data_IF_188095300837
#
_entry.id   IF_188095300837
#
_cell.length_a   1.000
_cell.length_b   1.000
_cell.length_c   1.000
_cell.angle_alpha   90.00
_cell.angle_beta   90.00
_cell.angle_gamma   90.00
#
_symmetry.space_group_name_H-M   'P 1'
#
loop_
_entity.id
_entity.type
_entity.pdbx_description
1 polymer ?
#
# COMPACT_ATOMS: atom_id res chain seq x y z
N UNK A 1 -53.24 4.75 -23.20
CA UNK A 1 -52.62 6.43 -23.06
C UNK A 1 -52.83 6.14 -21.41
N UNK A 2 -51.56 6.59 -20.61
CA UNK A 2 -50.60 7.41 -21.18
C UNK A 2 -49.28 6.36 -20.10
N UNK A 3 -48.76 5.72 -20.78
CA UNK A 3 -47.11 5.22 -19.66
C UNK A 3 -46.60 6.50 -20.28
N UNK A 4 -46.17 7.52 -18.99
CA UNK A 4 -45.23 8.13 -18.83
C UNK A 4 -43.91 7.58 -19.08
N UNK A 5 -42.71 7.92 -19.71
CA UNK A 5 -41.45 7.50 -19.77
C UNK A 5 -40.95 8.16 -19.00
N UNK A 6 -40.81 7.36 -17.17
CA UNK A 6 -39.86 8.19 -16.20
C UNK A 6 -38.67 8.30 -17.25
N UNK A 7 -38.09 9.73 -17.50
CA UNK A 7 -37.26 10.70 -17.89
C UNK A 7 -35.85 9.63 -17.64
N UNK A 8 -34.33 9.89 -18.82
CA UNK A 8 -33.26 9.15 -18.50
C UNK A 8 -32.66 10.18 -17.79
N UNK A 9 -32.65 9.42 -15.88
CA UNK A 9 -31.35 9.91 -15.04
C UNK A 9 -32.34 10.24 -13.25
N UNK A 10 -33.95 9.97 -13.52
CA UNK A 10 -34.51 9.74 -11.92
C UNK A 10 -34.06 8.96 -11.51
N UNK A 11 -33.05 9.13 -10.31
CA UNK A 11 -33.12 8.26 -9.05
C UNK A 11 -34.06 7.56 -8.54
N UNK A 12 -34.62 6.52 -8.42
CA UNK A 12 -35.74 5.67 -7.70
C UNK A 12 -34.99 4.20 -6.60
N UNK A 13 -35.57 5.09 -5.43
CA UNK A 13 -35.04 4.37 -4.26
C UNK A 13 -35.99 3.37 -3.72
N UNK A 14 -35.97 2.06 -3.53
CA UNK A 14 -36.87 1.21 -3.34
C UNK A 14 -36.86 0.42 -1.71
N UNK A 15 -37.45 0.29 -1.86
CA UNK A 15 -38.29 -0.27 -0.25
C UNK A 15 -37.33 -1.30 0.96
N UNK A 16 -36.24 -1.72 0.18
CA UNK A 16 -35.27 -2.46 0.24
C UNK A 16 -34.13 -1.83 1.17
N UNK A 17 -33.98 -0.08 0.38
CA UNK A 17 -33.28 0.40 0.85
C UNK A 17 -32.37 0.57 -0.83
N UNK A 18 -32.31 -0.26 -1.65
CA UNK A 18 -31.45 -0.30 -2.79
C UNK A 18 -32.23 1.23 -3.34
N UNK A 19 -31.05 1.49 -4.51
CA UNK A 19 -31.26 2.39 -5.22
C UNK A 19 -30.73 2.82 -6.60
N UNK A 20 -31.99 2.72 -7.58
CA UNK A 20 -31.29 2.56 -9.17
C UNK A 20 -31.35 4.31 -9.56
N UNK A 21 -30.15 3.88 -11.26
CA UNK A 21 -30.39 5.40 -11.63
C UNK A 21 -29.58 5.02 -12.94
N UNK A 22 -30.94 4.96 -13.66
CA UNK A 22 -30.36 4.83 -15.56
C UNK A 22 -31.89 4.25 -15.81
N UNK A 23 -31.52 4.08 -17.27
CA UNK A 23 -32.98 3.92 -17.91
C UNK A 23 -34.22 2.83 -17.77
N UNK A 24 -35.12 3.26 -18.03
CA UNK A 24 -36.30 2.33 -17.67
C UNK A 24 -37.03 1.95 -18.93
N UNK A 25 -37.91 1.07 -19.00
CA UNK A 25 -38.52 0.94 -19.86
C UNK A 25 -39.91 0.23 -19.36
N UNK A 26 -41.05 -0.33 -19.70
CA UNK A 26 -42.53 -0.81 -19.47
C UNK A 26 -42.23 -2.48 -18.54
N UNK A 27 -41.15 -3.19 -18.99
CA UNK A 27 -41.10 -3.78 -18.40
C UNK A 27 -40.42 -3.43 -17.01
N UNK A 28 -39.18 -2.88 -17.06
CA UNK A 28 -38.36 -2.11 -15.63
C UNK A 28 -36.99 -1.71 -15.43
N UNK A 29 -36.06 -2.33 -14.91
CA UNK A 29 -34.39 -1.25 -15.53
C UNK A 29 -34.25 -2.06 -17.05
N UNK A 30 -33.67 -1.67 -17.62
CA UNK A 30 -33.55 -1.75 -19.21
C UNK A 30 -32.05 -0.65 -19.55
N UNK A 31 -31.37 -0.77 -20.19
CA UNK A 31 -29.99 -0.15 -20.77
C UNK A 31 -28.80 -0.04 -19.70
N UNK A 32 -28.61 1.20 -19.73
CA UNK A 32 -27.42 1.38 -19.07
C UNK A 32 -27.71 1.97 -17.76
N UNK A 33 -27.26 1.70 -16.30
CA UNK A 33 -27.72 1.79 -15.19
C UNK A 33 -26.61 2.08 -14.12
N UNK A 34 -27.20 2.47 -13.05
CA UNK A 34 -26.24 2.44 -11.85
C UNK A 34 -27.28 2.18 -10.79
N UNK A 35 -26.89 0.55 -10.19
CA UNK A 35 -28.24 0.38 -9.02
C UNK A 35 -26.66 -0.15 -7.95
N UNK A 36 -27.09 0.60 -6.84
CA UNK A 36 -26.84 0.74 -5.11
C UNK A 36 -27.78 -0.33 -4.60
N UNK A 37 -26.74 -1.38 -4.09
CA UNK A 37 -27.58 -2.72 -3.71
C UNK A 37 -27.40 -2.09 -2.28
N UNK A 38 -28.65 -3.11 -1.35
CA UNK A 38 -28.59 -2.94 0.15
C UNK A 38 -27.69 -2.41 0.96
N UNK A 39 -26.72 -3.54 0.51
CA UNK A 39 -25.20 -3.54 1.03
C UNK A 39 -24.11 -2.36 0.96
N UNK A 40 -24.25 -1.43 0.19
CA UNK A 40 -23.88 -0.27 -0.28
C UNK A 40 -22.72 -1.01 -1.66
N UNK A 41 -23.27 -2.09 -2.37
CA UNK A 41 -22.43 -2.38 -3.27
C UNK A 41 -22.81 -2.00 -4.45
N UNK A 42 -21.85 -1.23 -5.34
CA UNK A 42 -22.53 -0.80 -6.47
C UNK A 42 -22.22 -1.29 -8.11
N UNK A 43 -23.84 -1.62 -8.66
CA UNK A 43 -23.36 -2.37 -9.52
C UNK A 43 -23.45 -1.42 -11.01
N UNK A 44 -22.40 -0.75 -12.02
CA UNK A 44 -22.73 0.16 -13.30
C UNK A 44 -22.19 -1.10 -14.26
N UNK A 45 -23.45 -0.76 -15.18
CA UNK A 45 -23.33 -1.75 -16.26
C UNK A 45 -24.34 -1.43 -17.14
N UNK A 46 -24.92 -3.12 -17.76
CA UNK A 46 -25.90 -2.91 -18.47
C UNK A 46 -27.13 -3.75 -17.75
N UNK A 47 -28.21 -3.58 -17.70
CA UNK A 47 -29.72 -4.12 -17.28
C UNK A 47 -30.55 -4.77 -18.34
N UNK A 48 -31.17 -5.35 -18.22
CA UNK A 48 -32.31 -6.42 -19.27
C UNK A 48 -33.03 -6.96 -18.35
N UNK A 49 -34.32 -6.84 -18.14
CA UNK A 49 -35.47 -7.45 -17.21
C UNK A 49 -35.57 -7.28 -15.99
N UNK A 50 -34.75 -5.68 -15.44
CA UNK A 50 -34.76 -5.56 -14.52
C UNK A 50 -32.84 -6.60 -13.44
N UNK A 51 -32.54 -7.33 -14.69
CA UNK A 51 -31.58 -7.89 -13.80
C UNK A 51 -30.10 -7.70 -14.53
N UNK A 52 -28.88 -7.54 -13.72
CA UNK A 52 -27.80 -7.56 -14.30
C UNK A 52 -27.23 -8.30 -15.65
N UNK A 53 -27.22 -7.60 -16.82
CA UNK A 53 -26.89 -8.10 -18.48
C UNK A 53 -25.37 -6.90 -19.19
N UNK A 54 -25.42 -8.06 -20.21
CA UNK A 54 -24.70 -6.80 -20.89
C UNK A 54 -23.00 -7.06 -20.16
N UNK A 55 -22.11 -6.04 -20.89
CA UNK A 55 -20.75 -5.61 -20.07
C UNK A 55 -21.11 -4.42 -18.50
N UNK A 56 -20.76 -5.47 -17.42
CA UNK A 56 -20.78 -4.53 -15.92
C UNK A 56 -20.15 -4.67 -15.14
N UNK A 57 -19.61 -3.52 -14.34
CA UNK A 57 -19.02 -3.28 -13.30
C UNK A 57 -18.79 -3.34 -11.71
N UNK A 58 -19.26 -4.56 -11.08
CA UNK A 58 -19.65 -4.72 -9.64
C UNK A 58 -18.22 -4.17 -8.58
N UNK A 59 -18.57 -2.99 -7.51
CA UNK A 59 -17.77 -1.99 -6.51
C UNK A 59 -18.55 -2.61 -5.24
N UNK A 60 -17.58 -3.04 -4.64
CA UNK A 60 -17.76 -3.16 -3.33
C UNK A 60 -16.89 -1.94 -2.10
N UNK A 61 -17.98 -2.15 -0.87
CA UNK A 61 -18.09 -0.85 -0.07
C UNK A 61 -15.99 -0.74 0.45
N UNK A 62 -15.31 -2.17 0.46
CA UNK A 62 -13.59 -2.18 0.44
C UNK A 62 -12.90 -1.40 -0.60
N UNK A 63 -13.75 -0.99 -1.74
CA UNK A 63 -13.11 -0.18 -2.90
C UNK A 63 -12.57 -1.67 -4.28
N UNK A 64 -13.13 -2.84 -3.81
CA UNK A 64 -12.70 -4.06 -4.57
C UNK A 64 -13.84 -4.02 -5.79
N UNK A 65 -13.19 -4.44 -7.18
CA UNK A 65 -14.31 -4.48 -7.86
C UNK A 65 -14.39 -6.01 -8.73
N UNK A 66 -15.29 -5.95 -9.09
CA UNK A 66 -15.62 -7.46 -10.47
C UNK A 66 -16.11 -6.75 -11.39
N UNK A 67 -15.05 -7.11 -12.40
CA UNK A 67 -15.70 -6.52 -13.94
C UNK A 67 -16.26 -7.71 -14.52
N UNK A 68 -17.19 -7.78 -15.79
CA UNK A 68 -17.33 -8.60 -15.91
C UNK A 68 -18.61 -8.85 -17.23
N UNK A 69 -19.08 -10.19 -17.63
CA UNK A 69 -20.33 -9.88 -18.50
C UNK A 69 -21.36 -10.73 -17.90
N UNK A 70 -22.33 -9.83 -17.84
CA UNK A 70 -23.33 -9.97 -16.78
C UNK A 70 -24.50 -10.60 -17.62
N UNK A 71 -24.96 -12.24 -17.20
CA UNK A 71 -26.20 -12.71 -17.93
C UNK A 71 -27.14 -13.28 -16.77
N UNK A 72 -28.70 -12.89 -16.81
CA UNK A 72 -29.41 -12.76 -15.64
C UNK A 72 -28.96 -12.83 -14.09
N UNK A 73 -28.16 -11.57 -14.05
CA UNK A 73 -27.63 -11.46 -12.65
C UNK A 73 -26.51 -12.20 -12.18
N UNK A 74 -25.84 -13.55 -13.12
CA UNK A 74 -24.47 -14.03 -13.09
C UNK A 74 -23.66 -13.26 -13.47
N UNK A 75 -22.01 -13.01 -13.31
CA UNK A 75 -21.26 -12.70 -13.59
C UNK A 75 -20.23 -14.03 -14.35
N UNK A 76 -20.19 -13.91 -15.81
CA UNK A 76 -19.34 -14.32 -16.44
C UNK A 76 -18.08 -13.63 -16.75
N UNK A 77 -16.86 -14.34 -17.22
CA UNK A 77 -15.89 -14.01 -17.27
C UNK A 77 -15.38 -12.71 -16.29
N UNK A 78 -15.86 -13.37 -15.38
CA UNK A 78 -15.02 -12.29 -14.08
C UNK A 78 -14.11 -11.79 -13.97
N UNK A 79 -13.31 -10.50 -13.50
CA UNK A 79 -12.08 -9.62 -13.60
C UNK A 79 -12.16 -9.46 -12.06
N UNK A 80 -11.56 -10.10 -11.17
CA UNK A 80 -11.36 -9.08 -9.70
C UNK A 80 -10.55 -9.06 -9.67
N UNK A 81 -10.37 -7.20 -8.94
CA UNK A 81 -9.58 -6.43 -8.66
C UNK A 81 -9.75 -6.13 -7.00
N UNK A 82 -8.57 -6.52 -6.44
CA UNK A 82 -8.27 -6.01 -5.10
C UNK A 82 -8.02 -4.41 -5.15
N UNK A 83 -8.24 -4.35 -3.66
CA UNK A 83 -8.54 -2.13 -3.36
C UNK A 83 -6.99 -1.33 -3.60
N UNK A 84 -6.06 -2.46 -3.63
CA UNK A 84 -4.61 -2.04 -4.02
C UNK A 84 -3.90 -2.01 -5.70
N UNK A 85 -5.28 -2.29 -6.30
CA UNK A 85 -5.13 -2.50 -8.16
C UNK A 85 -4.33 -3.74 -8.42
N UNK A 86 -4.51 -4.84 -7.47
CA UNK A 86 -3.94 -6.51 -7.50
C UNK A 86 -5.20 -6.89 -8.38
N UNK A 87 -4.57 -7.57 -9.32
CA UNK A 87 -5.56 -7.90 -9.93
C UNK A 87 -5.55 -9.71 -9.85
N UNK A 88 -6.76 -10.51 -9.53
CA UNK A 88 -6.53 -11.72 -8.97
C UNK A 88 -6.21 -12.77 -10.53
N UNK A 89 -5.54 -13.94 -10.44
CA UNK A 89 -5.22 -14.24 -11.74
C UNK A 89 -5.54 -15.49 -10.94
N UNK A 90 -6.17 -16.76 -11.38
CA UNK A 90 -6.06 -18.04 -11.07
C UNK A 90 -5.19 -19.05 -11.92
N UNK A 91 -4.68 -18.24 -12.94
CA UNK A 91 -3.40 -19.26 -13.22
C UNK A 91 -1.85 -18.37 -13.31
N UNK A 92 -0.94 -18.63 -12.84
CA UNK A 92 0.35 -17.92 -13.02
C UNK A 92 0.29 -16.06 -11.79
N UNK A 93 -0.15 -16.93 -10.76
CA UNK A 93 -0.38 -16.14 -9.70
C UNK A 93 0.92 -15.07 -8.68
N UNK A 94 1.86 -14.62 -9.00
CA UNK A 94 3.18 -13.61 -9.28
C UNK A 94 3.45 -13.40 -7.56
N UNK A 95 2.04 -12.92 -7.51
CA UNK A 95 2.05 -12.29 -6.20
C UNK A 95 1.77 -12.87 -4.66
N UNK A 96 3.51 -12.51 -3.86
CA UNK A 96 3.89 -13.19 -2.75
C UNK A 96 4.66 -14.52 -2.87
N UNK A 97 4.72 -14.67 -4.23
CA UNK A 97 5.41 -16.12 -4.35
C UNK A 97 7.27 -16.13 -4.02
N UNK A 98 7.57 -17.23 -3.54
CA UNK A 98 8.86 -16.97 -3.86
C UNK A 98 9.35 -17.18 -5.06
N UNK A 99 10.24 -16.41 -5.18
CA UNK A 99 11.34 -15.45 -4.48
C UNK A 99 11.03 -14.66 -4.39
N UNK A 100 10.09 -13.95 -4.68
CA UNK A 100 9.57 -12.64 -4.57
C UNK A 100 8.81 -12.03 -3.82
N UNK A 101 8.93 -11.68 -2.62
CA UNK A 101 7.52 -11.74 -1.66
C UNK A 101 7.43 -10.07 -1.51
N UNK A 102 7.55 -9.31 -2.44
CA UNK A 102 7.12 -7.81 -2.50
C UNK A 102 5.56 -7.89 -2.82
N UNK A 103 4.88 -6.68 -1.75
CA UNK A 103 3.91 -6.44 -1.73
C UNK A 103 3.35 -5.16 -3.19
N UNK A 104 2.39 -5.57 -3.27
CA UNK A 104 1.67 -5.17 -5.15
C UNK A 104 2.14 -3.84 -5.22
N UNK A 105 2.30 -2.55 -3.66
CA UNK A 105 2.75 -1.87 -3.23
C UNK A 105 3.95 -1.52 -4.07
N UNK A 106 4.80 -2.18 -3.31
CA UNK A 106 6.21 -2.38 -3.85
C UNK A 106 6.36 -2.81 -5.25
N UNK A 107 5.99 -3.28 -5.97
CA UNK A 107 5.79 -3.67 -7.67
C UNK A 107 5.76 -2.50 -8.11
N UNK A 108 4.25 -1.83 -7.83
CA UNK A 108 3.89 -0.38 -8.86
C UNK A 108 4.51 0.79 -8.32
N UNK A 109 5.33 0.43 -7.45
CA UNK A 109 6.06 2.02 -6.76
C UNK A 109 7.75 2.32 -6.32
N UNK A 110 8.29 0.98 -6.28
CA UNK A 110 9.52 0.86 -6.11
C UNK A 110 9.43 0.07 -4.49
N UNK A 111 10.93 -0.11 -4.22
CA UNK A 111 11.24 -0.17 -2.72
C UNK A 111 11.50 0.88 -2.00
N UNK A 112 10.86 0.48 -0.70
CA UNK A 112 11.09 1.62 -0.15
C UNK A 112 13.03 1.53 1.03
N UNK A 113 13.42 2.86 1.21
CA UNK A 113 14.93 2.54 1.74
C UNK A 113 14.59 1.75 2.76
N UNK A 114 16.30 1.54 2.94
CA UNK A 114 16.02 0.16 4.72
C UNK A 114 15.46 1.51 5.96
N UNK A 115 14.59 0.77 6.39
CA UNK A 115 14.03 1.47 7.98
C UNK A 115 12.64 2.09 7.42
N UNK A 116 13.10 2.06 6.25
CA UNK A 116 11.20 2.58 6.10
C UNK A 116 10.13 1.04 5.02
N UNK A 117 10.70 0.67 5.55
CA UNK A 117 10.17 -1.23 4.63
C UNK A 117 8.51 -1.10 5.00
N UNK A 118 7.96 -1.36 3.83
CA UNK A 118 6.47 -1.98 4.16
C UNK A 118 6.44 -3.36 4.96
N UNK A 119 5.82 -2.95 6.08
CA UNK A 119 5.01 -4.16 6.84
C UNK A 119 4.24 -5.09 6.43
N UNK A 120 3.22 -4.16 5.92
CA UNK A 120 2.23 -4.89 5.44
C UNK A 120 2.28 -4.53 3.78
N UNK A 121 1.30 -4.52 2.89
CA UNK A 121 0.55 -3.54 1.57
C UNK A 121 0.26 -2.38 1.62
N UNK A 122 -0.36 -1.97 2.64
CA UNK A 122 -0.74 -1.03 2.87
C UNK A 122 -0.21 0.44 2.99
N UNK A 123 0.02 1.30 2.23
CA UNK A 123 0.86 2.67 2.29
C UNK A 123 0.92 3.23 3.40
N UNK A 124 -0.33 2.98 3.80
CA UNK A 124 -0.29 3.83 5.56
C UNK A 124 0.03 3.39 6.51
N UNK A 125 1.69 3.78 6.61
CA UNK A 125 2.40 3.36 7.93
C UNK A 125 1.16 3.81 9.31
N UNK A 126 0.71 2.98 9.75
CA UNK A 126 -0.44 3.20 11.03
C UNK A 126 1.32 3.16 12.27
N UNK A 127 1.17 4.43 12.42
CA UNK A 127 1.90 4.53 13.51
C UNK A 127 1.31 4.56 15.01
N UNK A 128 1.93 3.91 15.61
CA UNK A 128 1.65 3.38 17.13
C UNK A 128 1.80 4.92 17.91
N UNK A 129 0.85 4.94 18.68
CA UNK A 129 0.74 6.08 19.67
C UNK A 129 2.35 5.83 20.30
N UNK A 130 3.31 7.28 20.82
CA UNK A 130 3.88 7.09 21.86
C UNK A 130 3.86 6.11 23.03
N UNK A 131 4.47 5.70 23.36
CA UNK A 131 4.39 4.83 25.03
C UNK A 131 3.41 3.79 24.62
N UNK A 132 2.72 3.38 23.59
CA UNK A 132 2.10 2.32 23.41
C UNK A 132 2.54 1.16 22.37
N UNK A 133 1.99 -0.39 22.71
CA UNK A 133 2.18 -1.50 21.49
C UNK A 133 1.04 -1.61 21.22
N UNK A 134 1.60 -2.24 19.42
CA UNK A 134 0.64 -2.91 18.77
C UNK A 134 0.63 -4.60 19.09
N UNK A 135 -0.66 -4.82 19.91
CA UNK A 135 -1.34 -6.15 20.08
C UNK A 135 -1.93 -7.25 18.92
N UNK A 136 -1.55 -6.48 17.95
CA UNK A 136 -2.02 -7.49 16.65
C UNK A 136 -3.52 -7.34 16.82
N UNK A 137 -4.33 -7.48 17.49
CA UNK A 137 -6.43 -6.78 17.76
C UNK A 137 -6.00 -5.50 17.89
N UNK A 138 -5.31 -4.38 18.75
CA UNK A 138 -5.32 -3.20 19.05
C UNK A 138 -4.50 -2.57 19.69
N UNK A 139 -4.38 -1.41 19.93
CA UNK A 139 -3.27 -1.10 20.18
C UNK A 139 -3.06 -0.49 21.95
N UNK A 140 -2.25 -1.21 22.74
CA UNK A 140 -2.14 -1.45 24.11
C UNK A 140 -1.40 -0.04 24.53
N UNK A 141 -2.04 0.44 25.62
CA UNK A 141 -2.06 1.21 26.66
C UNK A 141 -1.12 0.81 27.70
N UNK A 142 -0.10 0.88 28.08
CA UNK A 142 0.16 0.26 29.45
C UNK A 142 0.46 1.10 30.52
N UNK A 143 0.10 2.75 30.41
CA UNK A 143 -0.26 2.85 31.36
C UNK A 143 -2.00 3.41 31.85
N UNK A 144 -2.62 2.81 31.03
CA UNK A 144 -4.12 2.68 30.96
C UNK A 144 -4.73 1.18 31.20
N UNK A 145 -3.67 0.33 30.36
CA UNK A 145 -4.39 -0.78 30.77
C UNK A 145 -6.10 -1.56 29.84
N UNK A 146 -5.87 -1.11 28.79
CA UNK A 146 -6.30 -1.75 28.04
C UNK A 146 -6.10 -1.37 26.30
N UNK A 147 -6.95 -2.10 25.69
CA UNK A 147 -6.65 -2.80 24.12
C UNK A 147 -8.05 -1.50 23.30
N UNK A 148 -7.17 -0.34 22.26
CA UNK A 148 -8.14 0.07 21.93
C UNK A 148 -8.06 0.02 20.04
N UNK A 149 -9.27 0.04 19.33
CA UNK A 149 -9.18 0.09 17.84
C UNK A 149 -8.16 0.83 17.24
N UNK A 150 -7.59 0.52 16.17
CA UNK A 150 -6.73 0.87 15.31
C UNK A 150 -7.10 2.41 14.74
N UNK A 151 -8.36 1.89 14.34
CA UNK A 151 -9.46 3.05 13.47
C UNK A 151 -9.96 3.76 14.73
N UNK A 152 -10.55 3.52 16.18
CA UNK A 152 -11.28 4.39 17.15
C UNK A 152 -10.59 4.01 17.94
N UNK A 153 -10.12 5.05 18.40
CA UNK A 153 -9.31 4.99 19.98
C UNK A 153 -10.26 5.08 21.19
N UNK A 154 -11.65 5.23 20.85
CA UNK A 154 -12.74 5.65 21.74
C UNK A 154 -13.07 4.13 22.02
N UNK A 155 -12.92 3.08 21.11
CA UNK A 155 -13.59 1.98 20.93
C UNK A 155 -12.37 0.94 21.54
N UNK A 156 -12.55 0.98 22.99
CA UNK A 156 -11.86 -0.41 23.54
C UNK A 156 -12.64 -1.84 23.41
N UNK A 157 -11.85 -2.52 23.13
CA UNK A 157 -11.70 -4.18 22.46
C UNK A 157 -11.63 -4.95 23.32
N UNK A 158 -10.41 -4.41 24.18
CA UNK A 158 -10.14 -5.73 25.28
C UNK A 158 -9.73 -5.01 26.57
N UNK A 159 -9.70 -5.89 27.58
CA UNK A 159 -8.92 -5.68 28.72
C UNK A 159 -7.84 -5.99 28.97
N UNK A 160 -6.57 -6.38 28.78
CA UNK A 160 -5.72 -7.52 28.76
C UNK A 160 -5.52 -8.15 30.59
N UNK A 161 -5.43 -8.99 31.05
CA UNK A 161 -5.03 -9.62 32.44
C UNK A 161 -3.42 -9.62 32.17
N UNK A 162 -2.61 -9.41 33.82
CA UNK A 162 -1.42 -8.91 34.11
C UNK A 162 -0.51 -10.24 33.15
N UNK A 163 -0.91 -11.93 32.48
CA UNK A 163 0.61 -12.57 32.27
C UNK A 163 0.43 -11.96 30.47
N UNK A 164 -0.99 -11.26 30.13
CA UNK A 164 -0.99 -11.24 28.70
C UNK A 164 -0.60 -9.72 28.53
N UNK A 165 -0.65 -8.80 29.88
CA UNK A 165 -0.10 -7.64 29.56
C UNK A 165 1.40 -7.71 29.03
N UNK A 166 2.09 -8.67 30.09
CA UNK A 166 3.36 -8.73 29.61
C UNK A 166 4.11 -9.42 28.74
N UNK A 167 3.42 -10.16 28.74
CA UNK A 167 3.36 -11.02 26.79
C UNK A 167 3.64 -9.72 25.61
N UNK A 168 2.50 -8.59 25.96
CA UNK A 168 2.38 -7.81 25.13
C UNK A 168 3.57 -7.14 24.85
N UNK A 169 4.04 -6.30 26.22
CA UNK A 169 5.20 -5.84 26.27
C UNK A 169 6.15 -6.40 26.27
N UNK A 170 6.44 -7.94 26.10
CA UNK A 170 7.93 -8.57 25.79
C UNK A 170 7.77 -8.94 24.10
N UNK A 171 6.77 -8.98 23.44
CA UNK A 171 7.03 -9.77 22.18
C UNK A 171 6.05 -8.46 21.09
N UNK A 172 5.32 -7.66 21.53
CA UNK A 172 4.80 -7.01 20.41
C UNK A 172 5.60 -5.77 20.51
N UNK A 173 4.91 -5.00 18.87
CA UNK A 173 5.85 -4.03 18.47
C UNK A 173 5.32 -2.69 19.60
N UNK A 174 6.07 -2.14 19.26
CA UNK A 174 6.09 -0.69 20.43
C UNK A 174 6.52 0.70 19.21
N UNK A 175 5.96 1.78 19.76
CA UNK A 175 6.00 3.01 18.86
C UNK A 175 7.43 3.60 18.70
N UNK A 176 8.63 3.12 19.61
CA UNK A 176 9.84 3.84 19.79
C UNK A 176 10.66 2.22 18.86
N UNK A 177 11.81 3.18 18.64
CA UNK A 177 12.72 1.57 18.37
C UNK A 177 13.93 2.05 19.59
N UNK A 178 14.25 0.51 20.04
CA UNK A 178 15.73 0.55 21.02
C UNK A 178 16.47 0.00 20.51
N UNK A 179 18.02 -0.04 20.62
CA UNK A 179 19.11 -0.45 20.38
C UNK A 179 19.01 -2.11 21.13
N UNK A 180 19.02 -3.17 19.93
CA UNK A 180 19.09 -4.36 20.62
C UNK A 180 20.65 -4.94 20.86
N UNK A 181 21.49 -4.58 20.51
CA UNK A 181 22.65 -4.90 20.46
C UNK A 181 23.13 -6.15 19.65
N UNK A 182 24.42 -6.65 19.82
CA UNK A 182 24.68 -7.38 18.86
C UNK A 182 24.15 -8.75 19.29
N UNK A 183 23.28 -9.78 18.57
CA UNK A 183 22.68 -10.46 18.34
C UNK A 183 22.93 -11.52 17.38
N UNK A 184 23.35 -12.38 17.96
CA UNK A 184 24.62 -13.47 17.00
C UNK A 184 23.43 -14.56 16.50
N UNK A 185 22.59 -14.96 17.46
CA UNK A 185 21.36 -15.69 16.98
C UNK A 185 20.54 -15.65 16.14
N UNK A 186 20.42 -13.85 15.81
CA UNK A 186 19.62 -13.60 14.61
C UNK A 186 20.56 -13.67 13.25
N UNK A 187 21.91 -14.16 13.14
CA UNK A 187 22.70 -13.76 11.86
C UNK A 187 22.29 -15.32 11.47
N UNK A 188 21.97 -15.43 10.66
CA UNK A 188 21.90 -16.79 9.49
C UNK A 188 23.29 -16.95 9.01
N UNK A 189 24.05 -18.03 9.31
CA UNK A 189 25.11 -18.44 8.73
C UNK A 189 24.61 -18.72 6.89
N UNK A 190 24.76 -17.18 6.41
CA UNK A 190 23.89 -17.06 5.18
C UNK A 190 25.45 -18.10 4.07
N UNK A 191 26.58 -18.13 4.93
CA UNK A 191 27.32 -19.00 4.02
C UNK A 191 27.86 -20.37 4.77
N UNK A 192 27.64 -21.64 4.04
CA UNK A 192 28.31 -22.64 4.83
C UNK A 192 29.62 -22.85 5.32
N UNK A 193 29.44 -23.52 6.48
CA UNK A 193 31.15 -23.71 6.90
C UNK A 193 32.52 -23.56 5.88
N UNK A 194 32.10 -24.73 4.63
CA UNK A 194 32.20 -24.67 3.62
C UNK A 194 32.46 -23.57 2.26
N UNK A 195 32.64 -22.40 2.68
CA UNK A 195 32.53 -21.12 1.72
C UNK A 195 33.78 -20.94 0.97
N UNK A 196 33.43 -21.62 -0.71
CA UNK A 196 34.64 -21.59 -1.55
C UNK A 196 34.70 -20.22 -1.54
N UNK A 197 35.89 -19.29 -1.22
CA UNK A 197 36.21 -17.98 -1.99
C UNK A 197 36.20 -17.83 -3.72
N UNK A 198 36.46 -18.72 -4.21
CA UNK A 198 36.48 -18.85 -5.56
C UNK A 198 34.84 -18.16 -6.14
N UNK A 199 33.98 -18.73 -5.75
CA UNK A 199 32.30 -18.34 -5.67
C UNK A 199 32.08 -16.65 -5.56
N UNK A 200 32.49 -16.28 -4.84
CA UNK A 200 32.29 -14.62 -4.34
C UNK A 200 32.69 -13.94 -5.42
N UNK A 201 34.04 -14.02 -6.14
CA UNK A 201 34.76 -13.87 -6.89
C UNK A 201 34.14 -14.26 -8.55
N UNK A 202 32.94 -15.00 -8.67
CA UNK A 202 32.74 -15.12 -9.69
C UNK A 202 31.32 -14.18 -9.88
N UNK A 203 29.98 -14.48 -8.63
CA UNK A 203 28.98 -13.32 -8.32
C UNK A 203 29.37 -11.87 -8.65
N UNK A 204 30.31 -11.21 -7.97
CA UNK A 204 30.75 -10.19 -8.17
C UNK A 204 31.05 -9.98 -9.40
N UNK A 205 30.71 -8.96 -10.05
CA UNK A 205 31.15 -8.46 -11.38
C UNK A 205 32.67 -7.94 -10.97
N UNK A 206 33.26 -7.71 -10.29
CA UNK A 206 34.50 -6.74 -10.07
C UNK A 206 35.98 -7.84 -10.28
N UNK A 207 36.57 -7.36 -11.62
CA UNK A 207 37.65 -8.12 -12.49
C UNK A 207 38.59 -8.47 -10.97
N UNK A 208 39.42 -9.54 -11.06
CA UNK A 208 40.52 -9.88 -10.14
C UNK A 208 41.64 -9.27 -10.35
N UNK A 209 41.69 -8.16 -11.53
CA UNK A 209 43.08 -7.32 -11.73
C UNK A 209 42.98 -6.13 -10.81
N UNK A 210 42.37 -6.53 -9.39
CA UNK A 210 42.75 -4.64 -8.77
C UNK A 210 42.74 -5.19 -7.45
N UNK A 211 43.74 -4.25 -7.07
CA UNK A 211 44.40 -4.92 -5.68
C UNK A 211 44.13 -3.96 -4.94
N UNK A 212 43.37 -3.41 -5.09
CA UNK A 212 42.03 -1.89 -4.20
C UNK A 212 40.90 -2.49 -3.40
N UNK A 213 40.79 -2.50 -2.09
CA UNK A 213 39.85 -2.58 -1.34
C UNK A 213 38.63 -2.19 -1.73
N UNK A 214 37.56 -2.82 -1.88
CA UNK A 214 36.28 -1.95 -2.71
C UNK A 214 35.77 -0.72 -2.03
N UNK A 215 35.75 -0.75 -0.98
CA UNK A 215 35.91 0.48 -0.22
C UNK A 215 36.66 1.88 -0.36
N UNK A 216 37.43 1.80 -0.54
CA UNK A 216 38.69 2.67 -1.01
C UNK A 216 38.23 3.53 -2.36
N UNK A 217 36.88 2.74 -3.46
CA UNK A 217 36.47 3.32 -4.57
C UNK A 217 35.30 4.33 -4.78
N UNK A 218 34.98 4.20 -3.14
CA UNK A 218 33.30 5.08 -2.63
C UNK A 218 34.34 6.31 -2.36
N UNK A 219 35.38 6.69 -1.81
CA UNK A 219 35.98 7.52 -1.60
C UNK A 219 36.71 8.38 -2.92
N UNK A 220 37.03 7.89 -3.85
CA UNK A 220 37.29 8.65 -5.20
C UNK A 220 36.26 8.97 -5.84
N UNK A 221 35.19 8.62 -5.33
CA UNK A 221 33.92 8.87 -6.21
C UNK A 221 33.70 10.94 -5.87
N UNK A 222 33.85 10.67 -4.53
CA UNK A 222 33.46 11.89 -3.40
C UNK A 222 34.93 13.34 -3.99
N UNK A 223 35.59 12.75 -4.28
CA UNK A 223 37.07 13.62 -4.77
C UNK A 223 36.52 14.00 -6.57
N UNK A 224 36.59 13.19 -7.36
CA UNK A 224 36.01 14.14 -8.54
C UNK A 224 34.71 15.10 -8.73
N UNK A 225 34.17 15.44 -7.51
CA UNK A 225 33.19 16.44 -7.39
C UNK A 225 33.34 17.82 -7.31
N UNK A 226 35.18 18.24 -7.40
CA UNK A 226 35.57 19.32 -7.01
C UNK A 226 37.03 19.76 -8.47
N UNK A 227 36.30 20.16 -9.22
CA UNK A 227 37.20 21.13 -10.01
C UNK A 227 36.52 20.81 -11.63
N UNK A 228 35.80 21.31 -12.08
CA UNK A 228 35.85 22.26 -13.09
C UNK A 228 35.29 23.38 -13.67
N UNK A 229 36.07 24.79 -13.22
CA UNK A 229 36.39 26.07 -13.26
C UNK A 229 34.95 26.74 -13.92
N UNK A 230 34.62 27.54 -13.13
CA UNK A 230 34.02 28.86 -13.77
C UNK A 230 34.55 29.08 -14.60
N UNK A 231 33.84 29.57 -15.56
CA UNK A 231 33.91 31.04 -16.56
C UNK A 231 32.75 31.80 -16.52
N UNK A 232 32.65 32.69 -15.53
CA UNK A 232 32.00 33.87 -16.30
C UNK A 232 30.70 34.06 -16.92
N UNK A 233 29.41 34.31 -15.64
CA UNK A 233 29.06 35.95 -15.92
C UNK A 233 27.71 35.94 -15.04
N UNK A 234 27.29 34.62 -14.07
CA UNK A 234 26.45 34.73 -13.05
C UNK A 234 26.19 35.11 -12.07
N UNK A 235 27.40 35.59 -11.69
CA UNK A 235 27.45 35.34 -10.29
C UNK A 235 28.16 37.20 -9.62
N UNK A 236 27.84 37.95 -9.97
CA UNK A 236 28.35 39.25 -9.84
C UNK A 236 26.90 39.74 -9.44
N UNK A 237 25.24 39.04 -9.63
CA UNK A 237 24.19 39.49 -8.92
C UNK A 237 23.77 38.86 -7.55
N UNK A 238 24.52 37.59 -7.19
CA UNK A 238 24.43 37.69 -6.24
C UNK A 238 25.36 37.86 -4.48
N UNK A 239 26.42 38.31 -4.86
CA UNK A 239 27.44 38.91 -3.94
C UNK A 239 26.97 40.73 -3.69
N UNK A 240 26.65 41.43 -4.45
CA UNK A 240 25.63 42.25 -4.42
C UNK A 240 24.59 42.28 -3.44
N UNK A 241 24.30 41.51 -2.90
CA UNK A 241 23.20 41.34 -2.32
C UNK A 241 23.40 40.86 -0.77
N UNK A 242 24.59 40.11 -0.29
CA UNK A 242 25.63 39.92 1.01
C UNK A 242 25.79 40.63 1.53
N UNK A 243 26.61 41.93 0.64
CA UNK A 243 27.40 42.46 1.14
C UNK A 243 26.29 43.92 1.66
N UNK A 244 25.23 44.31 0.89
CA UNK A 244 24.07 45.06 1.55
C UNK A 244 23.48 44.89 2.79
N UNK A 245 23.96 43.56 3.40
CA UNK A 245 23.02 43.25 4.79
C UNK A 245 24.16 43.05 6.10
N UNK A 246 24.91 43.67 5.71
CA UNK A 246 26.07 43.60 6.57
C UNK A 246 26.56 45.07 7.10
N UNK A 247 26.02 46.17 6.95
CA UNK A 247 26.02 47.63 7.35
C UNK A 247 24.57 47.99 7.65
N UNK A 248 24.46 47.32 8.71
CA UNK A 248 23.75 48.09 9.91
C UNK A 248 23.90 47.48 11.50
N UNK A 249 24.97 47.94 12.00
CA UNK A 249 24.98 47.97 13.36
C UNK A 249 25.13 49.18 13.46
#
# INVERSE_FOLDING_TARGET
MNVQSKNSGEETRFVDGSEYRGTWNVLGMEGIGKFVLPHNAIFEGEFRDGTFHGHGSLYFPRLQRIDGIWSQGECKDKRYTFNDGLIFRSHNWDYCRFPDRRYQTCIKYGLRPGGATLRTNDRNEFLIPPTCYDAGIGIFNPCKYHIVSHQDSKKVLEIPNTKFTRWIQKNCQKAWSEPTGNRKDLYENWFPDKFDTKFLSTLLPFSNESFEPWWKRLTTFRSDCKEKTLTDERNKHFQNLIESLVEFR
#
